data_IF_982919546255
#
_entry.id   IF_982919546255
#
_cell.length_a   1.000
_cell.length_b   1.000
_cell.length_c   1.000
_cell.angle_alpha   90.00
_cell.angle_beta   90.00
_cell.angle_gamma   90.00
#
_symmetry.space_group_name_H-M   'P 1'
#
loop_
_entity.id
_entity.type
_entity.pdbx_description
1 polymer ?
#
# COMPACT_ATOMS: atom_id res chain seq x y z
N UNK A 1 16.59 11.72 -4.35
CA UNK A 1 16.02 13.14 -4.41
C UNK A 1 14.61 13.07 -3.68
N UNK A 2 14.18 13.40 -2.84
CA UNK A 2 12.66 13.14 -2.04
C UNK A 2 12.05 14.29 -2.13
N UNK A 3 11.03 14.59 -2.46
CA UNK A 3 9.76 15.71 -2.18
C UNK A 3 9.07 15.26 -1.33
N UNK A 4 8.62 16.34 -0.27
CA UNK A 4 7.46 16.96 0.52
C UNK A 4 6.84 18.34 0.44
N UNK A 5 5.58 17.72 0.95
CA UNK A 5 4.74 19.11 0.69
C UNK A 5 4.35 19.67 2.05
N UNK A 6 4.25 21.39 2.19
CA UNK A 6 3.68 21.73 3.22
C UNK A 6 2.61 22.85 3.01
N UNK A 7 1.60 22.76 3.20
CA UNK A 7 0.42 23.50 2.52
C UNK A 7 0.75 23.56 0.79
N UNK A 8 0.97 24.91 0.49
CA UNK A 8 1.47 25.23 -0.61
C UNK A 8 2.18 25.27 -1.27
N UNK A 9 3.44 24.90 -0.33
CA UNK A 9 5.15 24.63 -0.35
C UNK A 9 5.82 23.68 -0.98
N UNK A 10 5.75 22.69 -2.31
CA UNK A 10 6.62 21.63 -2.68
C UNK A 10 8.14 21.93 -2.06
N UNK A 11 8.83 21.13 -1.23
CA UNK A 11 9.99 21.09 -1.02
C UNK A 11 10.93 19.63 -1.78
N UNK A 12 11.92 20.23 -2.83
CA UNK A 12 12.64 19.28 -2.60
C UNK A 12 14.16 18.58 -1.88
N UNK A 13 14.45 18.01 -1.42
CA UNK A 13 15.33 17.76 -0.92
C UNK A 13 16.56 16.39 -0.94
N UNK A 14 17.53 16.51 -1.29
CA UNK A 14 18.72 15.57 -0.92
C UNK A 14 18.78 14.15 -0.18
N UNK A 15 18.23 13.24 -0.46
CA UNK A 15 17.92 12.19 0.23
C UNK A 15 18.81 11.52 1.18
N UNK A 16 19.93 12.17 1.17
CA UNK A 16 21.55 11.37 2.16
C UNK A 16 21.53 12.58 3.18
N UNK A 17 21.23 14.30 2.93
CA UNK A 17 22.08 14.92 3.41
C UNK A 17 20.70 15.49 4.07
N UNK A 18 19.40 15.51 3.27
CA UNK A 18 18.00 16.35 3.72
C UNK A 18 18.08 17.49 2.92
N UNK A 19 19.07 18.37 2.91
CA UNK A 19 19.16 20.11 2.71
C UNK A 19 18.72 19.77 1.33
N UNK A 20 17.70 21.44 1.14
CA UNK A 20 16.64 21.58 0.35
C UNK A 20 17.32 21.84 -1.04
N UNK A 21 17.44 21.12 -1.99
CA UNK A 21 17.48 21.16 -3.42
C UNK A 21 16.76 22.29 -4.08
N UNK A 22 15.21 22.16 -3.86
CA UNK A 22 14.65 22.87 -4.88
C UNK A 22 13.07 23.57 -3.60
N UNK A 23 12.52 24.33 -3.86
CA UNK A 23 11.50 25.04 -3.43
C UNK A 23 10.57 25.93 -4.37
N UNK A 24 9.43 25.35 -4.47
CA UNK A 24 8.47 25.63 -4.94
C UNK A 24 7.13 25.73 -4.72
N UNK A 25 6.11 26.84 -5.32
CA UNK A 25 4.86 27.41 -4.57
C UNK A 25 4.05 27.37 -5.42
N UNK A 26 3.13 26.36 -5.25
CA UNK A 26 1.67 25.93 -5.95
C UNK A 26 0.79 27.53 -5.26
N UNK A 27 -0.30 27.58 -6.59
CA UNK A 27 -1.50 28.08 -5.79
C UNK A 27 -2.28 28.22 -5.06
N UNK A 28 -2.54 26.99 -4.39
CA UNK A 28 -3.29 26.27 -2.91
C UNK A 28 -2.91 25.49 -2.82
N UNK A 29 -3.39 24.66 -1.24
CA UNK A 29 -2.92 23.73 -0.79
C UNK A 29 -2.89 22.56 -1.46
N UNK A 30 -1.32 21.91 -1.66
CA UNK A 30 -1.38 20.55 -2.20
C UNK A 30 -2.14 19.23 -1.69
N UNK A 31 -2.76 18.72 -2.08
CA UNK A 31 -3.38 17.43 -1.89
C UNK A 31 -3.35 16.17 -2.51
N UNK A 32 -2.02 16.30 -3.72
CA UNK A 32 -1.46 14.57 -4.14
C UNK A 32 -0.35 15.15 -4.29
N UNK A 33 0.85 14.38 -3.93
CA UNK A 33 1.82 14.50 -4.70
C UNK A 33 2.60 13.41 -5.78
N UNK A 34 2.67 13.62 -6.53
CA UNK A 34 3.60 12.42 -7.20
C UNK A 34 4.47 12.34 -7.84
N UNK A 35 5.54 11.46 -8.30
CA UNK A 35 6.61 11.99 -9.27
C UNK A 35 6.80 10.99 -10.44
N UNK A 36 6.77 11.42 -11.55
CA UNK A 36 6.93 11.00 -12.74
C UNK A 36 8.44 9.94 -13.18
N UNK A 37 7.40 8.67 -13.83
CA UNK A 37 8.26 7.57 -14.02
C UNK A 37 9.79 7.61 -14.28
N UNK A 38 10.23 8.92 -14.58
CA UNK A 38 12.09 9.31 -14.96
C UNK A 38 12.04 10.28 -13.63
N UNK A 39 11.11 10.18 -12.72
CA UNK A 39 11.88 11.44 -11.52
C UNK A 39 12.35 12.99 -12.28
N UNK A 40 12.20 13.03 -13.39
CA UNK A 40 11.99 14.57 -13.76
C UNK A 40 11.26 15.37 -13.80
N UNK A 41 9.62 15.11 -13.28
CA UNK A 41 8.61 16.02 -12.93
C UNK A 41 8.31 15.58 -11.53
N UNK A 42 7.55 16.72 -11.50
CA UNK A 42 6.76 16.20 -9.79
C UNK A 42 5.41 17.16 -10.18
N UNK A 43 4.15 15.81 -10.43
CA UNK A 43 2.64 16.44 -10.29
C UNK A 43 2.27 17.22 -8.82
N UNK A 44 1.64 17.83 -8.52
CA UNK A 44 1.17 18.50 -7.58
C UNK A 44 -0.07 18.68 -8.05
N UNK A 45 -1.36 18.18 -6.92
CA UNK A 45 -2.79 18.46 -7.30
C UNK A 45 -3.54 19.20 -6.05
N UNK A 46 -4.09 20.73 -6.77
CA UNK A 46 -5.19 21.22 -5.80
C UNK A 46 -6.01 21.04 -6.36
N UNK A 47 -6.78 19.63 -5.54
CA UNK A 47 -8.03 19.31 -5.90
C UNK A 47 -9.47 20.51 -5.53
N UNK A 48 -9.35 20.94 -4.63
CA UNK A 48 -10.26 22.05 -4.42
C UNK A 48 -10.60 23.25 -5.51
N UNK A 49 -9.57 23.26 -5.92
CA UNK A 49 -9.11 24.52 -7.47
C UNK A 49 -10.01 23.44 -8.68
N UNK A 50 -9.59 22.31 -8.54
CA UNK A 50 -10.13 21.41 -9.99
C UNK A 50 -8.83 21.59 -10.66
N UNK A 51 -7.23 22.06 -9.96
CA UNK A 51 -6.09 22.28 -10.78
C UNK A 51 -5.00 21.40 -11.04
N UNK A 52 -4.17 21.06 -11.46
CA UNK A 52 -2.85 20.60 -11.36
C UNK A 52 -2.01 21.51 -11.94
N UNK A 53 -0.73 21.25 -11.07
CA UNK A 53 0.62 21.83 -11.11
C UNK A 53 2.00 21.22 -11.61
N UNK A 54 2.75 20.90 -12.59
CA UNK A 54 3.88 19.83 -12.80
C UNK A 54 4.59 21.10 -12.50
N UNK A 55 5.52 20.71 -12.52
CA UNK A 55 7.33 21.40 -11.96
C UNK A 55 8.54 20.50 -12.55
N UNK A 56 9.50 20.90 -13.01
CA UNK A 56 10.32 20.23 -13.33
C UNK A 56 11.78 20.30 -12.83
N UNK A 57 12.32 19.30 -12.52
CA UNK A 57 13.72 19.45 -11.57
C UNK A 57 14.81 19.78 -12.28
N UNK A 58 15.07 19.21 -13.68
CA UNK A 58 16.02 20.23 -14.39
C UNK A 58 16.30 21.29 -14.87
N UNK A 59 14.88 21.67 -15.32
CA UNK A 59 14.59 23.29 -15.96
C UNK A 59 13.34 23.76 -14.72
N UNK A 60 14.34 24.11 -13.75
CA UNK A 60 13.67 25.12 -12.15
C UNK A 60 12.48 25.95 -12.89
N UNK A 61 13.08 26.78 -14.11
CA UNK A 61 11.87 28.08 -14.52
C UNK A 61 10.31 27.17 -15.66
N UNK A 62 10.61 26.04 -15.81
CA UNK A 62 9.64 25.55 -16.70
C UNK A 62 8.48 24.57 -15.63
N UNK A 63 7.28 25.38 -15.55
CA UNK A 63 6.21 24.57 -15.15
C UNK A 63 4.98 24.42 -15.82
N UNK A 64 4.23 23.47 -15.87
CA UNK A 64 2.77 23.59 -16.48
C UNK A 64 1.70 23.43 -15.28
N UNK A 65 0.50 24.42 -15.68
CA UNK A 65 -0.74 24.80 -15.22
C UNK A 65 -1.79 24.25 -15.86
N UNK A 66 -2.33 22.76 -15.37
CA UNK A 66 -3.36 22.60 -15.80
C UNK A 66 -4.82 22.97 -15.40
N UNK A 67 -5.55 23.10 -15.92
CA UNK A 67 -7.19 23.78 -15.42
C UNK A 67 -8.00 23.06 -15.75
N UNK A 68 -9.21 21.61 -14.81
CA UNK A 68 -10.08 21.69 -15.69
C UNK A 68 -11.75 21.91 -15.43
N UNK A 69 -11.41 23.49 -14.80
CA UNK A 69 -12.44 24.40 -14.76
C UNK A 69 -13.33 23.88 -13.60
N UNK A 70 -14.92 24.24 -14.22
CA UNK A 70 -16.17 23.74 -13.13
C UNK A 70 -16.24 22.17 -13.68
N UNK A 71 -15.16 21.76 -14.30
CA UNK A 71 -15.24 19.69 -14.24
C UNK A 71 -15.20 19.05 -12.84
N UNK A 72 -13.98 19.95 -12.48
CA UNK A 72 -13.77 19.75 -10.98
C UNK A 72 -12.57 18.53 -11.19
N UNK A 73 -12.12 18.62 -10.06
CA UNK A 73 -11.10 17.49 -9.70
C UNK A 73 -10.87 16.58 -9.12
N UNK A 74 -11.63 14.94 -9.00
CA UNK A 74 -10.92 14.04 -7.59
C UNK A 74 -10.06 13.53 -7.70
N UNK A 75 -9.61 12.98 -8.75
CA UNK A 75 -8.32 12.28 -8.82
C UNK A 75 -7.37 12.89 -9.70
N UNK A 76 -5.81 12.39 -9.88
CA UNK A 76 -4.90 12.91 -10.64
C UNK A 76 -3.72 11.84 -10.98
N UNK A 77 -2.83 11.03 -11.78
CA UNK A 77 -2.05 10.71 -12.15
C UNK A 77 -1.46 10.66 -13.02
N UNK A 78 0.06 10.61 -12.98
CA UNK A 78 0.97 10.04 -14.14
C UNK A 78 0.55 8.57 -15.29
N UNK A 79 0.66 9.17 -16.60
CA UNK A 79 1.15 7.72 -17.32
C UNK A 79 2.20 7.23 -16.90
N UNK A 80 2.50 6.04 -17.36
CA UNK A 80 4.23 5.70 -17.34
C UNK A 80 5.02 6.00 -17.96
N UNK A 81 4.80 6.97 -18.87
CA UNK A 81 5.40 7.51 -19.81
C UNK A 81 6.14 8.61 -19.45
N UNK A 82 5.45 9.30 -18.44
CA UNK A 82 6.00 10.32 -17.38
C UNK A 82 5.59 11.60 -18.46
N UNK A 83 4.89 11.76 -19.51
CA UNK A 83 4.35 12.68 -20.49
C UNK A 83 2.79 12.87 -20.48
N UNK A 84 2.16 12.39 -19.78
CA UNK A 84 0.80 12.58 -19.73
C UNK A 84 0.44 12.24 -18.29
N UNK A 85 -0.85 13.03 -18.18
CA UNK A 85 -0.98 13.41 -16.49
C UNK A 85 -2.88 12.98 -17.13
N UNK A 86 -3.68 11.74 -16.20
CA UNK A 86 -4.33 11.72 -16.34
C UNK A 86 -5.84 12.09 -15.22
N UNK A 87 -6.80 13.28 -15.50
CA UNK A 87 -7.60 13.61 -14.29
C UNK A 87 -8.72 13.35 -14.89
N UNK A 88 -9.15 12.69 -13.39
CA UNK A 88 -10.35 12.25 -12.80
C UNK A 88 -11.75 13.62 -12.54
N UNK A 89 -12.43 14.02 -13.42
CA UNK A 89 -13.37 15.07 -12.95
C UNK A 89 -14.51 14.76 -12.19
N UNK A 90 -14.55 15.24 -10.95
CA UNK A 90 -16.00 15.50 -10.50
C UNK A 90 -16.96 14.68 -10.77
N UNK A 91 -17.84 14.03 -10.13
CA UNK A 91 -18.93 12.87 -10.44
C UNK A 91 -18.50 11.89 -11.60
N UNK A 92 -16.96 11.56 -11.23
CA UNK A 92 -16.80 10.26 -12.66
C UNK A 92 -17.15 10.44 -13.90
N UNK A 93 -17.43 12.01 -14.56
CA UNK A 93 -18.14 12.19 -15.72
C UNK A 93 -16.73 11.83 -16.98
N UNK A 94 -15.91 12.22 -16.61
CA UNK A 94 -14.56 11.31 -17.79
C UNK A 94 -13.12 11.45 -17.27
N UNK A 95 -12.47 11.27 -17.63
CA UNK A 95 -11.13 11.50 -17.33
C UNK A 95 -10.49 12.04 -18.65
N UNK A 96 -9.55 12.75 -18.39
CA UNK A 96 -9.28 14.22 -19.17
C UNK A 96 -7.40 13.51 -19.07
N UNK A 97 -6.97 13.48 -19.90
CA UNK A 97 -5.89 12.64 -20.67
C UNK A 97 -5.13 13.70 -21.41
N UNK A 98 -3.63 14.87 -20.89
CA UNK A 98 -3.35 15.63 -20.56
C UNK A 98 -1.63 15.53 -21.65
N UNK A 99 -1.14 15.91 -22.67
CA UNK A 99 -0.11 15.31 -23.13
C UNK A 99 0.84 17.14 -22.65
N UNK A 100 1.90 16.23 -22.04
CA UNK A 100 2.82 17.61 -22.35
C UNK A 100 3.39 18.02 -23.14
N UNK A 101 3.84 16.79 -23.61
CA UNK A 101 4.91 17.31 -24.97
C UNK A 101 3.57 18.24 -25.96
N UNK A 102 2.74 17.65 -26.70
CA UNK A 102 1.80 17.88 -27.86
C UNK A 102 0.84 19.17 -27.37
N UNK A 103 0.66 19.27 -26.45
CA UNK A 103 -0.22 19.98 -25.50
C UNK A 103 -1.73 19.71 -25.72
N UNK A 104 -1.59 18.64 -26.21
CA UNK A 104 -3.60 17.70 -26.71
C UNK A 104 -4.04 17.37 -25.20
N UNK A 105 -5.63 17.35 -25.74
CA UNK A 105 -5.51 16.29 -24.47
C UNK A 105 -7.05 15.70 -25.02
N UNK A 106 -6.92 14.56 -24.68
CA UNK A 106 -7.65 13.29 -25.17
C UNK A 106 -8.49 13.25 -23.59
N UNK A 107 -10.26 12.87 -24.11
CA UNK A 107 -11.01 12.36 -23.34
C UNK A 107 -11.62 11.03 -23.23
N UNK A 108 -11.52 10.51 -21.96
CA UNK A 108 -12.36 9.10 -21.72
C UNK A 108 -13.34 9.35 -20.89
N UNK A 109 -14.54 8.48 -21.39
CA UNK A 109 -15.97 8.70 -20.77
C UNK A 109 -16.47 7.60 -19.59
N UNK A 110 -16.82 8.10 -18.92
CA UNK A 110 -17.92 7.23 -17.94
C UNK A 110 -16.57 6.23 -17.02
N UNK A 111 -15.88 6.52 -16.20
CA UNK A 111 -15.16 6.05 -15.32
C UNK A 111 -15.87 5.59 -14.29
N UNK A 112 -15.90 4.66 -13.99
CA UNK A 112 -16.53 3.95 -12.90
C UNK A 112 -15.85 4.51 -11.33
N UNK A 113 -16.30 5.07 -10.67
CA UNK A 113 -16.07 5.48 -9.43
C UNK A 113 -15.88 4.53 -8.58
N UNK A 114 -14.93 3.17 -7.78
CA UNK A 114 -14.93 2.24 -7.31
C UNK A 114 -13.29 2.56 -6.89
N UNK A 115 -13.22 1.32 -6.06
CA UNK A 115 -11.60 1.67 -5.01
C UNK A 115 -10.58 1.38 -5.72
N UNK A 116 -10.48 0.65 -7.11
CA UNK A 116 -9.38 0.27 -8.09
C UNK A 116 -9.83 0.18 -9.55
N UNK A 117 -10.33 1.23 -9.70
CA UNK A 117 -10.84 1.37 -11.12
C UNK A 117 -9.64 1.52 -12.60
N UNK A 118 -8.65 1.90 -11.93
CA UNK A 118 -7.40 2.26 -13.55
C UNK A 118 -6.26 1.53 -12.78
N UNK A 119 -5.60 0.72 -14.10
CA UNK A 119 -4.58 0.12 -13.70
C UNK A 119 -4.07 -0.14 -15.00
N UNK A 120 -2.71 0.35 -14.95
CA UNK A 120 -1.64 0.42 -16.35
C UNK A 120 -0.76 -0.88 -15.89
N UNK A 121 -0.06 -1.43 -17.68
CA UNK A 121 0.77 -2.75 -17.69
C UNK A 121 1.93 -2.47 -16.82
N UNK A 122 2.47 -3.31 -16.10
CA UNK A 122 4.16 -3.10 -15.95
C UNK A 122 5.00 -2.72 -17.05
N UNK A 123 4.55 -2.53 -18.30
CA UNK A 123 5.73 -2.07 -19.16
C UNK A 123 5.11 -0.64 -19.96
N UNK A 124 3.93 -0.24 -18.84
CA UNK A 124 3.44 0.74 -19.32
C UNK A 124 2.49 0.93 -20.84
N UNK A 125 2.25 -0.36 -21.74
CA UNK A 125 1.77 -0.27 -22.76
C UNK A 125 0.44 0.23 -23.02
N UNK A 126 -0.30 -0.13 -22.03
CA UNK A 126 -1.09 -0.62 -21.66
C UNK A 126 -2.34 -0.03 -20.37
N UNK A 127 -3.47 1.02 -20.72
CA UNK A 127 -4.32 0.96 -19.54
C UNK A 127 -5.69 0.33 -19.20
N UNK A 128 -5.91 -0.21 -18.14
CA UNK A 128 -7.43 -0.97 -18.14
C UNK A 128 -8.38 0.01 -17.06
N UNK A 129 -9.24 0.45 -17.72
CA UNK A 129 -10.33 1.35 -17.52
C UNK A 129 -11.43 0.76 -16.69
N UNK A 130 -11.87 0.75 -15.96
CA UNK A 130 -13.63 -0.03 -15.19
C UNK A 130 -14.33 1.49 -15.84
N UNK A 131 -15.30 1.09 -16.22
CA UNK A 131 -16.72 2.08 -16.96
C UNK A 131 -17.82 1.29 -16.37
N UNK A 132 -18.72 2.35 -16.16
CA UNK A 132 -20.16 1.85 -16.18
C UNK A 132 -20.96 2.74 -16.86
N UNK A 133 -22.04 2.01 -17.33
CA UNK A 133 -22.74 2.85 -18.56
C UNK A 133 -24.26 1.60 -18.36
N UNK A 134 -25.61 2.41 -18.14
CA UNK A 134 -26.59 1.86 -17.87
C UNK A 134 -26.76 0.57 -17.06
N UNK A 135 -26.12 1.25 -15.99
CA UNK A 135 -26.42 -0.03 -14.75
C UNK A 135 -25.71 -1.35 -14.78
N UNK A 136 -24.82 -1.05 -16.00
CA UNK A 136 -23.89 -1.97 -16.54
C UNK A 136 -22.05 -1.81 -16.12
N UNK A 137 -21.34 -3.00 -15.95
CA UNK A 137 -20.01 -2.88 -16.03
C UNK A 137 -19.29 -3.12 -16.68
N UNK A 138 -18.40 -2.40 -17.38
CA UNK A 138 -17.52 -2.76 -18.80
C UNK A 138 -15.96 -2.37 -18.08
N UNK A 139 -15.12 -2.87 -19.22
CA UNK A 139 -13.47 -2.87 -18.93
C UNK A 139 -13.63 -2.04 -19.99
N UNK A 140 -12.83 -1.14 -20.48
CA UNK A 140 -11.62 -0.55 -21.65
C UNK A 140 -10.34 -0.62 -21.69
N UNK A 141 -9.75 -0.89 -22.22
CA UNK A 141 -8.30 -1.36 -22.80
C UNK A 141 -7.62 -0.15 -23.48
N UNK A 142 -6.98 1.11 -23.21
CA UNK A 142 -6.25 1.78 -23.92
C UNK A 142 -4.92 1.55 -24.36
N UNK A 143 -4.55 1.42 -25.85
CA UNK A 143 -2.59 1.91 -25.48
C UNK A 143 -2.38 3.31 -25.69
N UNK A 144 -0.92 3.15 -24.70
CA UNK A 144 -1.03 4.14 -23.67
C UNK A 144 -0.31 5.30 -24.94
N UNK A 145 0.15 4.78 -26.10
CA UNK A 145 1.14 5.89 -26.82
C UNK A 145 0.13 6.70 -27.55
N UNK A 146 -1.07 6.51 -27.86
CA UNK A 146 -1.96 7.59 -28.85
C UNK A 146 -3.17 7.55 -27.76
N UNK A 147 -3.46 6.85 -26.92
CA UNK A 147 -4.48 6.51 -26.16
C UNK A 147 -5.92 5.66 -26.75
N UNK A 148 -5.30 5.55 -27.94
CA UNK A 148 -6.85 4.46 -28.64
C UNK A 148 -7.34 3.95 -27.85
N UNK A 149 -8.51 3.42 -28.21
CA UNK A 149 -9.35 1.95 -27.67
C UNK A 149 -8.92 1.13 -28.17
N UNK A 150 -8.36 -0.04 -27.57
CA UNK A 150 -8.07 -1.10 -28.32
C UNK A 150 -8.73 -1.79 -27.78
N UNK A 151 -10.01 -2.11 -26.95
CA UNK A 151 -10.53 -3.17 -26.04
C UNK A 151 -11.74 -2.69 -25.40
N UNK A 152 -12.78 -2.53 -25.65
CA UNK A 152 -14.26 -2.55 -24.56
C UNK A 152 -15.00 -3.76 -24.60
N UNK A 153 -15.58 -4.50 -23.35
CA UNK A 153 -16.14 -5.61 -23.30
C UNK A 153 -16.76 -5.36 -22.10
N UNK A 154 -18.28 -6.29 -21.78
CA UNK A 154 -18.98 -5.76 -20.47
C UNK A 154 -18.55 -7.27 -19.49
N UNK A 155 -18.27 -7.16 -18.36
CA UNK A 155 -18.23 -8.15 -17.19
C UNK A 155 -19.33 -8.40 -16.76
N UNK A 156 -19.37 -9.56 -16.02
CA UNK A 156 -20.04 -10.34 -15.47
C UNK A 156 -20.38 -9.77 -13.95
N UNK A 157 -20.41 -8.84 -13.67
CA UNK A 157 -20.07 -8.33 -12.14
C UNK A 157 -20.92 -7.36 -11.87
N UNK A 158 -22.44 -7.38 -10.82
CA UNK A 158 -22.65 -6.74 -10.16
C UNK A 158 -22.42 -5.38 -9.76
N UNK A 159 -21.23 -5.12 -9.46
CA UNK A 159 -20.75 -4.50 -8.89
C UNK A 159 -19.49 -3.97 -8.99
N UNK A 160 -18.92 -3.88 -10.11
CA UNK A 160 -17.15 -3.84 -9.81
C UNK A 160 -16.46 -2.83 -9.03
N UNK A 161 -15.54 -3.49 -8.65
CA UNK A 161 -14.92 -2.91 -7.40
C UNK A 161 -13.22 -2.93 -7.07
N UNK A 162 -13.04 -3.44 -8.10
CA UNK A 162 -11.34 -3.46 -8.81
C UNK A 162 -11.27 -4.05 -10.05
N UNK A 163 -9.80 -3.80 -10.53
CA UNK A 163 -9.16 -4.63 -11.30
C UNK A 163 -7.64 -4.51 -11.78
N UNK A 164 -6.79 -5.32 -11.81
CA UNK A 164 -5.27 -5.15 -11.66
C UNK A 164 -5.06 -6.51 -12.17
N UNK A 165 -3.61 -5.74 -13.53
CA UNK A 165 -2.60 -6.33 -14.21
C UNK A 165 -1.89 -7.02 -13.72
N UNK A 166 -1.96 -8.44 -13.76
CA UNK A 166 -0.75 -9.44 -13.50
C UNK A 166 0.08 -8.51 -13.92
N UNK A 167 1.82 -8.75 -13.47
CA UNK A 167 2.71 -8.23 -13.32
C UNK A 167 3.39 -8.40 -14.83
N UNK A 168 3.26 -9.40 -15.51
CA UNK A 168 3.38 -9.53 -17.05
C UNK A 168 2.68 -8.86 -17.54
N UNK A 169 1.32 -8.57 -17.49
CA UNK A 169 0.63 -7.91 -18.84
C UNK A 169 -0.51 -8.78 -19.80
N UNK A 170 -0.11 -10.01 -19.44
CA UNK A 170 -0.84 -11.05 -19.73
C UNK A 170 -2.52 -11.19 -19.69
N UNK A 171 -2.55 -11.12 -17.95
CA UNK A 171 -4.26 -11.19 -17.56
C UNK A 171 -4.46 -10.11 -16.51
N UNK A 172 -5.89 -9.87 -16.82
CA UNK A 172 -6.44 -8.72 -16.14
C UNK A 172 -7.04 -9.36 -14.93
N UNK A 173 -6.94 -8.82 -13.85
CA UNK A 173 -7.86 -9.50 -12.56
C UNK A 173 -9.15 -8.53 -12.52
N UNK A 174 -10.20 -8.92 -12.29
CA UNK A 174 -11.47 -8.49 -11.90
C UNK A 174 -12.15 -8.38 -11.36
N UNK A 175 -12.45 -7.63 -9.86
CA UNK A 175 -13.44 -8.61 -9.01
C UNK A 175 -14.82 -7.67 -8.38
N UNK A 176 -15.53 -8.15 -8.10
CA UNK A 176 -16.72 -7.67 -7.84
C UNK A 176 -16.81 -6.76 -6.46
N UNK A 177 -17.49 -6.22 -5.47
CA UNK A 177 -18.08 -5.57 -4.53
C UNK A 177 -18.28 -6.59 -3.51
N UNK A 178 -17.83 -5.99 -2.41
CA UNK A 178 -18.21 -7.26 -0.95
C UNK A 178 -19.15 -7.92 -1.01
N UNK A 179 -20.28 -7.14 -1.85
CA UNK A 179 -22.13 -8.02 -1.76
C UNK A 179 -21.49 -9.32 -2.85
N UNK A 180 -21.14 -9.78 -3.18
CA UNK A 180 -20.17 -10.87 -4.00
C UNK A 180 -19.24 -11.25 -3.94
N UNK A 181 -18.77 -12.71 -4.15
CA UNK A 181 -17.61 -13.48 -4.08
C UNK A 181 -17.05 -13.37 -5.68
N UNK A 182 -16.64 -12.65 -5.73
CA UNK A 182 -16.56 -13.04 -7.85
C UNK A 182 -15.20 -12.68 -8.00
N UNK A 183 -14.27 -13.11 -9.03
CA UNK A 183 -13.61 -12.89 -9.70
C UNK A 183 -13.03 -13.42 -10.64
N UNK A 184 -13.21 -12.79 -11.81
CA UNK A 184 -13.31 -12.51 -13.15
C UNK A 184 -10.93 -12.50 -13.88
N UNK A 185 -11.13 -13.38 -14.73
CA UNK A 185 -9.47 -13.40 -15.26
C UNK A 185 -10.33 -12.78 -16.49
N UNK A 186 -9.58 -11.95 -17.10
CA UNK A 186 -9.68 -11.69 -18.70
C UNK A 186 -8.10 -11.91 -19.03
N UNK A 187 -8.06 -12.20 -20.60
CA UNK A 187 -6.71 -11.55 -21.63
C UNK A 187 -6.77 -10.73 -22.00
N UNK A 188 -5.57 -10.14 -22.90
CA UNK A 188 -5.64 -8.72 -23.20
C UNK A 188 -6.67 -8.41 -24.51
N UNK A 189 -6.86 -9.64 -24.64
CA UNK A 189 -8.46 -9.56 -26.18
C UNK A 189 -9.63 -9.00 -25.54
N UNK A 190 -9.91 -9.29 -23.96
CA UNK A 190 -11.22 -9.02 -23.58
C UNK A 190 -11.70 -10.50 -23.45
N UNK A 191 -11.16 -11.55 -23.77
CA UNK A 191 -11.50 -13.02 -23.87
C UNK A 191 -11.59 -13.39 -22.40
N UNK A 192 -12.72 -13.87 -21.55
CA UNK A 192 -12.71 -14.08 -20.25
C UNK A 192 -12.21 -15.65 -20.36
N UNK A 193 -10.56 -16.04 -19.38
CA UNK A 193 -9.99 -17.05 -18.95
C UNK A 193 -10.89 -18.07 -18.04
N UNK A 194 -11.27 -17.57 -17.11
CA UNK A 194 -11.85 -17.86 -15.70
C UNK A 194 -12.45 -17.03 -15.14
N UNK A 195 -13.81 -17.88 -14.15
CA UNK A 195 -14.23 -17.36 -12.99
C UNK A 195 -14.65 -18.07 -11.96
N UNK A 196 -14.22 -17.42 -10.76
CA UNK A 196 -13.71 -18.21 -9.38
C UNK A 196 -14.84 -17.29 -8.28
N UNK A 197 -15.34 -18.30 -7.99
CA UNK A 197 -16.11 -18.19 -6.52
C UNK A 197 -16.10 -19.27 -5.24
N UNK A 198 -16.10 -18.97 -4.55
CA UNK A 198 -15.57 -20.02 -3.57
C UNK A 198 -16.84 -20.44 -2.81
N UNK A 199 -17.79 -19.01 -2.35
CA UNK A 199 -19.39 -19.02 -1.73
C UNK A 199 -19.93 -18.30 -1.95
N UNK A 200 -21.28 -18.41 -2.03
CA UNK A 200 -22.49 -17.69 -1.83
C UNK A 200 -22.89 -16.64 -0.49
N UNK A 201 -23.77 -16.33 -0.24
CA UNK A 201 -24.49 -15.58 0.75
C UNK A 201 -23.72 -15.08 1.60
N UNK A 202 -22.79 -14.73 1.12
CA UNK A 202 -22.16 -14.02 2.56
C UNK A 202 -20.91 -12.81 2.01
N UNK A 203 -20.43 -11.98 2.70
CA UNK A 203 -19.93 -10.57 2.48
C UNK A 203 -18.15 -11.41 1.36
N UNK A 204 -18.12 -10.60 0.14
CA UNK A 204 -17.38 -11.53 -0.71
C UNK A 204 -15.51 -11.21 -0.50
N UNK A 205 -14.95 -10.35 -1.42
CA UNK A 205 -13.67 -10.46 -1.80
C UNK A 205 -13.67 -9.03 -1.17
N UNK A 206 -12.13 -9.20 -0.28
CA UNK A 206 -11.83 -7.91 0.65
C UNK A 206 -10.41 -7.10 -0.01
N UNK A 207 -9.54 -7.94 -0.42
CA UNK A 207 -8.04 -7.80 -1.13
C UNK A 207 -7.59 -8.78 -1.91
N UNK A 208 -6.99 -7.78 -2.91
CA UNK A 208 -6.45 -8.89 -3.99
C UNK A 208 -4.98 -8.70 -4.27
N UNK A 209 -4.01 -9.46 -4.67
CA UNK A 209 -2.66 -9.45 -5.10
C UNK A 209 -2.11 -10.19 -5.77
N UNK A 210 -1.37 -9.72 -6.80
CA UNK A 210 -0.38 -10.70 -7.85
C UNK A 210 0.30 -10.78 -6.94
N UNK A 211 1.27 -12.68 -7.11
CA UNK A 211 2.29 -12.43 -7.16
C UNK A 211 3.25 -11.63 -8.15
N UNK A 212 4.53 -11.39 -7.74
CA UNK A 212 5.44 -10.64 -8.69
C UNK A 212 6.20 -10.93 -9.81
N UNK A 213 5.58 -13.06 -9.86
CA UNK A 213 6.26 -13.95 -10.60
C UNK A 213 4.94 -14.00 -11.84
N UNK A 214 3.70 -13.64 -11.55
CA UNK A 214 2.23 -13.79 -12.07
C UNK A 214 1.71 -15.04 -12.10
N UNK A 215 2.88 -15.98 -11.38
CA UNK A 215 1.94 -17.37 -11.28
C UNK A 215 0.67 -17.52 -10.20
N UNK A 216 0.38 -16.65 -9.32
CA UNK A 216 -0.15 -16.61 -8.55
C UNK A 216 -1.04 -15.73 -8.25
N UNK A 217 -2.34 -15.63 -7.77
CA UNK A 217 -2.93 -14.63 -7.28
C UNK A 217 -3.79 -14.99 -5.71
N UNK A 218 -3.30 -14.06 -5.16
CA UNK A 218 -4.03 -14.22 -3.66
C UNK A 218 -5.53 -13.25 -3.37
N UNK A 219 -6.25 -13.86 -2.93
CA UNK A 219 -7.94 -13.12 -2.35
C UNK A 219 -8.08 -13.02 -1.80
N UNK A 220 -8.11 -12.11 -0.49
CA UNK A 220 -8.12 -12.28 0.88
C UNK A 220 -10.10 -11.50 1.05
N UNK A 221 -10.64 -12.05 1.97
CA UNK A 221 -12.23 -12.42 1.88
C UNK A 221 -12.65 -11.89 3.59
N UNK A 222 -13.59 -11.51 3.46
CA UNK A 222 -14.33 -11.14 4.57
C UNK A 222 -14.68 -12.60 6.10
N UNK A 223 -14.75 -13.33 4.95
CA UNK A 223 -14.34 -15.06 6.04
C UNK A 223 -13.18 -14.86 6.76
N UNK A 224 -12.54 -14.20 6.65
CA UNK A 224 -11.37 -14.15 7.55
C UNK A 224 -9.92 -15.09 6.67
N UNK A 225 -10.06 -16.12 5.30
CA UNK A 225 -9.21 -16.79 4.51
C UNK A 225 -8.98 -16.29 3.36
N UNK A 226 -7.52 -16.67 2.88
CA UNK A 226 -6.99 -16.07 1.73
C UNK A 226 -7.01 -17.63 0.86
N UNK A 227 -6.88 -16.98 -0.61
CA UNK A 227 -7.71 -18.01 -1.03
C UNK A 227 -6.05 -18.16 -2.38
N UNK A 228 -5.37 -18.99 -2.60
CA UNK A 228 -4.16 -18.91 -3.61
C UNK A 228 -5.03 -19.68 -5.26
N UNK A 229 -5.19 -18.67 -6.57
CA UNK A 229 -5.34 -19.16 -7.57
C UNK A 229 -4.18 -19.56 -8.22
N UNK A 230 -3.46 -20.54 -9.24
CA UNK A 230 -2.40 -20.68 -10.16
C UNK A 230 -3.24 -20.36 -11.34
N UNK A 231 -1.72 -19.65 -11.91
CA UNK A 231 -1.88 -19.16 -13.54
C UNK A 231 -2.30 -20.24 -14.61
N UNK A 232 -2.22 -21.21 -14.68
CA UNK A 232 -2.01 -22.08 -15.38
C UNK A 232 -4.08 -22.85 -15.76
N UNK A 233 -4.34 -22.98 -14.46
CA UNK A 233 -5.98 -23.51 -14.76
C UNK A 233 -7.03 -22.53 -14.05
N UNK A 234 -6.29 -22.02 -13.08
CA UNK A 234 -7.08 -20.71 -12.54
C UNK A 234 -7.53 -21.46 -11.29
N UNK A 235 -7.61 -22.55 -10.57
CA UNK A 235 -7.93 -22.91 -9.77
C UNK A 235 -7.28 -22.60 -8.72
N UNK A 236 -7.73 -23.17 -7.55
CA UNK A 236 -7.70 -22.52 -5.82
C UNK A 236 -6.66 -23.95 -5.60
N UNK A 237 -5.37 -23.51 -5.31
CA UNK A 237 -4.77 -24.67 -5.04
C UNK A 237 -4.47 -25.06 -3.14
N UNK A 238 -4.76 -23.79 -2.67
CA UNK A 238 -5.06 -23.84 -1.06
C UNK A 238 -5.62 -22.50 -0.62
N UNK A 239 -6.55 -22.81 0.60
CA UNK A 239 -6.90 -21.74 1.75
C UNK A 239 -6.30 -21.83 2.94
N UNK A 240 -6.06 -20.79 3.42
CA UNK A 240 -5.29 -20.27 4.45
C UNK A 240 -6.37 -19.27 5.10
N UNK A 241 -6.57 -20.23 6.57
CA UNK A 241 -7.13 -19.38 7.32
C UNK A 241 -6.28 -18.88 8.81
N UNK A 242 -6.52 -18.38 9.35
CA UNK A 242 -6.13 -17.33 10.40
C UNK A 242 -6.91 -17.60 11.77
N UNK A 243 -5.67 -18.44 11.86
CA UNK A 243 -6.24 -19.21 13.87
C UNK A 243 -6.28 -18.11 14.55
N UNK A 244 -7.09 -18.00 15.39
CA UNK A 244 -7.00 -17.11 16.66
C UNK A 244 -6.19 -17.61 17.86
N UNK A 245 -6.04 -19.20 17.59
CA UNK A 245 -5.10 -19.68 18.71
C UNK A 245 -4.12 -20.78 17.62
N UNK A 246 -2.32 -20.79 17.76
CA UNK A 246 -1.54 -20.89 17.19
C UNK A 246 -1.22 -22.29 18.08
N UNK A 247 -1.25 -23.95 17.89
CA UNK A 247 -1.24 -25.12 18.84
C UNK A 247 0.33 -25.44 17.90
N UNK A 248 0.59 -25.44 17.01
CA UNK A 248 1.41 -25.94 15.81
C UNK A 248 3.05 -25.68 16.16
N UNK A 249 4.28 -26.50 16.82
CA UNK A 249 4.77 -26.11 17.14
C UNK A 249 5.90 -26.01 16.27
N UNK A 250 5.68 -26.38 14.53
CA UNK A 250 6.46 -26.09 13.32
C UNK A 250 6.39 -24.49 13.06
N UNK A 251 5.61 -23.84 13.83
CA UNK A 251 4.90 -21.91 13.48
C UNK A 251 5.75 -21.45 14.80
N UNK A 252 6.82 -20.26 14.19
CA UNK A 252 7.10 -19.29 15.29
C UNK A 252 5.99 -18.04 15.39
N UNK A 253 6.17 -18.12 16.57
CA UNK A 253 4.98 -16.56 17.18
C UNK A 253 6.63 -15.54 17.55
N UNK A 254 6.18 -14.54 16.99
CA UNK A 254 7.01 -13.47 17.44
C UNK A 254 6.21 -12.54 18.43
N UNK A 255 6.41 -12.65 19.36
CA UNK A 255 5.42 -11.85 20.31
C UNK A 255 6.29 -10.46 21.06
N UNK A 256 5.93 -9.52 20.45
CA UNK A 256 6.50 -8.20 21.25
C UNK A 256 6.55 -8.21 22.71
N UNK A 257 7.34 -7.72 23.43
CA UNK A 257 7.09 -8.07 25.02
C UNK A 257 7.60 -7.01 25.51
N UNK A 258 7.34 -6.12 25.99
CA UNK A 258 8.01 -4.88 27.32
C UNK A 258 9.01 -5.28 28.01
N UNK A 259 9.92 -4.71 28.04
CA UNK A 259 10.83 -4.78 29.07
C UNK A 259 10.15 -4.53 30.67
N UNK A 260 9.88 -5.00 31.22
CA UNK A 260 9.79 -4.56 32.92
C UNK A 260 10.83 -4.01 33.27
N UNK A 261 10.45 -2.76 33.81
CA UNK A 261 11.77 -2.43 34.36
C UNK A 261 12.34 -3.69 35.68
N UNK A 262 13.74 -3.58 35.36
CA UNK A 262 13.86 -4.49 36.49
C UNK A 262 13.40 -4.06 38.47
N UNK A 263 13.30 -5.31 39.11
CA UNK A 263 12.58 -5.35 39.69
C UNK A 263 13.17 -4.97 41.59
N UNK A 264 13.91 -3.67 41.33
CA UNK A 264 14.79 -3.78 42.35
C UNK A 264 15.30 -2.27 42.90
N UNK A 265 14.10 -2.36 44.61
CA UNK A 265 14.30 -1.57 45.41
C UNK A 265 13.13 -1.07 45.71
N UNK A 266 12.00 -1.63 46.53
CA UNK A 266 11.40 -0.21 47.40
C UNK A 266 12.30 0.63 47.73
N UNK A 267 12.30 1.97 47.28
CA UNK A 267 12.50 2.88 48.12
C UNK A 267 11.22 4.30 48.18
N UNK A 268 11.11 5.00 48.78
CA UNK A 268 10.20 5.27 49.68
C UNK A 268 9.96 6.62 48.08
N UNK A 269 8.85 6.81 47.95
CA UNK A 269 8.18 7.95 46.36
C UNK A 269 8.88 9.82 47.13
N UNK A 270 9.90 10.31 46.48
CA UNK A 270 10.37 11.15 46.69
C UNK A 270 9.24 12.73 46.03
N UNK A 271 9.37 13.71 46.82
CA UNK A 271 8.07 14.85 46.40
C UNK A 271 8.34 15.21 44.96
N UNK A 272 6.56 15.86 44.63
CA UNK A 272 6.66 16.19 43.19
C UNK A 272 7.53 17.12 43.11
N UNK A 273 8.33 17.30 41.81
CA UNK A 273 8.65 17.93 41.14
C UNK A 273 9.96 17.40 40.29
N UNK A 274 9.59 17.07 38.96
CA UNK A 274 10.80 17.14 37.75
C UNK A 274 10.34 16.63 36.58
N UNK A 275 9.62 17.21 35.45
CA UNK A 275 9.54 16.36 34.50
C UNK A 275 11.15 16.19 33.99
N UNK A 276 10.93 14.84 34.08
CA UNK A 276 12.14 14.38 33.87
C UNK A 276 11.42 13.49 32.01
N UNK A 277 11.98 12.96 31.30
CA UNK A 277 11.99 12.45 29.71
C UNK A 277 11.60 11.06 30.77
N UNK A 278 10.66 10.81 29.75
CA UNK A 278 10.12 9.32 29.75
C UNK A 278 11.01 8.55 29.49
N UNK A 279 11.45 7.33 29.97
CA UNK A 279 12.27 6.46 29.76
C UNK A 279 11.45 5.89 28.78
N UNK A 280 11.84 5.82 27.29
CA UNK A 280 11.29 4.71 26.12
C UNK A 280 11.81 3.02 26.73
N UNK A 281 10.41 2.74 26.85
CA UNK A 281 10.16 0.85 27.12
C UNK A 281 11.12 0.20 25.86
N UNK A 282 12.04 0.01 26.36
CA UNK A 282 12.99 -1.32 25.04
C UNK A 282 11.70 -2.09 25.43
N UNK A 283 10.75 -2.64 24.09
CA UNK A 283 10.51 -3.79 23.54
C UNK A 283 11.81 -4.68 23.07
N UNK A 284 11.19 -5.88 23.10
CA UNK A 284 11.96 -6.95 22.31
C UNK A 284 11.40 -7.92 22.00
N UNK A 285 11.31 -8.82 20.31
CA UNK A 285 10.53 -9.81 20.19
C UNK A 285 10.92 -11.09 20.83
N UNK A 286 10.02 -11.53 21.29
CA UNK A 286 10.18 -13.04 21.86
C UNK A 286 9.61 -13.84 21.51
N UNK A 287 10.05 -15.60 21.38
CA UNK A 287 9.63 -16.66 21.03
C UNK A 287 8.45 -17.21 22.10
N UNK A 288 7.02 -16.96 21.59
CA UNK A 288 6.22 -17.69 22.41
C UNK A 288 6.46 -18.73 22.81
N UNK A 289 5.65 -19.56 23.50
CA UNK A 289 5.89 -20.83 23.69
C UNK A 289 4.31 -21.34 23.32
N UNK A 290 3.99 -22.15 22.54
CA UNK A 290 2.85 -23.00 22.73
C UNK A 290 2.16 -23.37 23.53
N UNK A 291 0.27 -23.43 23.90
CA UNK A 291 -0.35 -22.64 22.74
C UNK A 291 -0.10 -20.98 22.61
N UNK A 292 -0.49 -20.28 22.05
CA UNK A 292 -0.65 -19.10 21.90
C UNK A 292 -2.01 -18.45 20.91
N UNK A 293 -2.80 -17.51 21.75
CA UNK A 293 -3.77 -17.40 21.82
C UNK A 293 -4.22 -16.05 21.78
N UNK A 294 -4.14 -15.20 20.04
CA UNK A 294 -4.36 -13.84 19.64
C UNK A 294 -5.65 -13.56 20.05
N UNK A 295 -5.66 -12.29 20.04
CA UNK A 295 -6.42 -11.44 20.84
C UNK A 295 -7.69 -11.10 19.74
N UNK A 296 -8.69 -11.44 19.69
CA UNK A 296 -9.60 -11.19 18.33
C UNK A 296 -10.70 -9.74 18.86
N UNK A 297 -10.77 -9.43 18.24
CA UNK A 297 -11.63 -7.77 18.29
C UNK A 297 -13.34 -8.86 17.23
N UNK A 298 -14.21 -8.31 18.32
CA UNK A 298 -15.47 -8.81 18.08
C UNK A 298 -16.00 -7.54 17.02
N UNK A 299 -16.63 -8.06 15.80
CA UNK A 299 -17.01 -6.40 14.91
C UNK A 299 -18.30 -6.16 15.74
N UNK A 300 -18.32 -4.42 15.42
CA UNK A 300 -19.20 -3.46 15.82
C UNK A 300 -20.30 -4.05 14.89
N UNK A 301 -21.43 -4.59 15.51
CA UNK A 301 -22.84 -4.66 14.64
C UNK A 301 -23.66 -3.79 14.16
N UNK A 302 -23.41 -2.16 14.36
CA UNK A 302 -24.22 -1.30 13.57
C UNK A 302 -23.07 -0.38 12.75
N UNK A 303 -22.03 -0.98 11.71
CA UNK A 303 -21.18 -0.46 11.45
C UNK A 303 -21.31 -1.24 9.53
N UNK A 304 -21.88 -0.60 8.46
CA UNK A 304 -22.23 -1.13 7.36
C UNK A 304 -20.82 -1.76 6.61
N UNK A 305 -19.63 -1.68 7.07
CA UNK A 305 -18.20 -2.29 6.43
C UNK A 305 -17.86 -2.80 7.97
N UNK A 306 -18.09 -4.37 8.17
CA UNK A 306 -17.48 -4.66 9.32
C UNK A 306 -16.02 -4.83 9.10
N UNK A 307 -15.42 -4.34 10.39
CA UNK A 307 -13.83 -4.75 10.69
C UNK A 307 -13.63 -6.04 10.56
N UNK A 308 -13.38 -6.72 9.61
CA UNK A 308 -13.50 -8.72 10.04
C UNK A 308 -12.91 -8.94 8.31
N UNK A 309 -12.27 -10.24 8.71
CA UNK A 309 -11.19 -10.74 6.94
C UNK A 309 -10.29 -10.04 6.89
N UNK A 310 -9.98 -10.45 5.98
CA UNK A 310 -8.24 -9.96 5.57
C UNK A 310 -7.82 -8.73 4.69
N UNK A 311 -8.34 -8.38 5.43
CA UNK A 311 -7.93 -6.34 4.77
C UNK A 311 -6.54 -6.09 4.05
N UNK A 312 -5.81 -6.82 3.93
CA UNK A 312 -4.43 -6.58 3.39
C UNK A 312 -3.41 -7.82 3.41
N UNK A 313 -2.95 -7.81 2.17
CA UNK A 313 -2.54 -8.94 2.01
C UNK A 313 -0.98 -8.44 1.09
N UNK A 314 0.43 -8.55 0.82
CA UNK A 314 1.46 -8.44 -0.36
C UNK A 314 2.26 -9.75 -0.20
N UNK A 315 2.92 -10.26 -1.20
CA UNK A 315 4.24 -11.13 -1.75
C UNK A 315 5.01 -10.17 -1.41
N UNK A 316 5.95 -11.27 -0.78
CA UNK A 316 7.32 -11.10 -1.04
C UNK A 316 8.06 -11.07 -2.60
N UNK A 317 9.31 -10.35 -2.87
CA UNK A 317 9.36 -9.71 -4.04
C UNK A 317 10.55 -11.34 -4.86
N UNK A 318 10.88 -12.24 -3.60
CA UNK A 318 11.25 -13.73 -4.20
C UNK A 318 9.91 -14.76 -4.41
N UNK A 319 8.83 -14.26 -4.40
CA UNK A 319 7.70 -14.45 -4.36
C UNK A 319 7.19 -15.75 -3.36
N UNK A 320 8.54 -16.19 -2.58
CA UNK A 320 8.47 -17.14 -1.52
C UNK A 320 7.48 -17.33 -0.21
N UNK A 321 6.81 -15.91 0.27
CA UNK A 321 6.54 -15.34 1.36
C UNK A 321 4.78 -14.84 0.85
N UNK A 322 3.92 -14.77 1.50
CA UNK A 322 2.70 -13.89 1.33
C UNK A 322 2.67 -13.08 2.96
N UNK A 323 2.84 -11.75 2.73
CA UNK A 323 2.24 -11.61 4.23
C UNK A 323 0.92 -11.00 4.39
N UNK A 324 -0.14 -11.22 5.52
CA UNK A 324 -1.05 -10.95 5.51
C UNK A 324 -1.45 -10.54 6.92
N UNK A 325 -2.89 -9.73 6.99
CA UNK A 325 -3.23 -9.23 8.41
C UNK A 325 -4.65 -9.31 7.84
N UNK A 326 -5.34 -9.94 9.16
CA UNK A 326 -6.72 -9.83 9.41
C UNK A 326 -7.22 -9.05 10.40
N UNK A 327 -8.38 -8.50 10.18
CA UNK A 327 -8.89 -7.04 10.69
C UNK A 327 -9.54 -7.48 12.13
N UNK A 328 -9.81 -8.92 12.53
CA UNK A 328 -10.37 -9.26 13.12
C UNK A 328 -9.06 -9.48 14.36
N UNK A 329 -8.11 -9.71 14.05
CA UNK A 329 -6.58 -10.05 15.04
C UNK A 329 -5.79 -8.72 14.28
N UNK A 330 -6.04 -7.66 14.83
CA UNK A 330 -5.50 -5.75 13.94
C UNK A 330 -3.60 -6.16 14.58
N UNK A 331 -3.68 -6.76 15.74
CA UNK A 331 -2.20 -6.49 16.14
C UNK A 331 -1.43 -7.65 15.48
N UNK A 332 -1.82 -8.37 14.94
CA UNK A 332 -1.39 -9.62 14.04
C UNK A 332 -0.77 -9.42 12.47
N UNK A 333 0.36 -9.99 11.98
CA UNK A 333 0.56 -10.27 10.81
C UNK A 333 1.03 -11.88 10.37
N UNK A 334 0.48 -12.22 9.11
CA UNK A 334 0.65 -14.22 9.56
C UNK A 334 1.62 -14.03 8.02
N UNK A 335 3.02 -14.73 8.49
CA UNK A 335 3.61 -14.77 7.30
C UNK A 335 3.85 -16.74 6.52
N UNK A 336 2.89 -16.37 5.52
CA UNK A 336 3.12 -17.76 4.86
C UNK A 336 3.88 -18.11 3.50
N UNK A 337 4.59 -19.40 3.76
CA UNK A 337 5.30 -20.19 2.92
C UNK A 337 4.73 -20.74 1.97
N UNK A 338 4.88 -19.93 0.53
CA UNK A 338 3.86 -20.78 -0.77
C UNK A 338 4.38 -21.40 -1.13
N UNK A 339 5.86 -21.55 -1.19
CA UNK A 339 6.33 -23.52 -1.69
C UNK A 339 6.02 -24.35 -0.92
N UNK A 340 5.74 -24.17 0.28
CA UNK A 340 5.50 -25.14 1.26
C UNK A 340 3.81 -25.12 1.41
N UNK A 341 2.78 -24.17 1.16
CA UNK A 341 1.80 -23.95 1.47
C UNK A 341 1.32 -24.06 2.67
N UNK A 342 1.92 -23.40 3.42
CA UNK A 342 1.72 -23.35 5.02
C UNK A 342 2.18 -22.03 5.89
N UNK A 343 1.68 -22.27 6.94
CA UNK A 343 1.96 -21.04 8.15
C UNK A 343 3.36 -21.25 8.12
N UNK A 344 4.20 -20.23 8.38
CA UNK A 344 5.36 -19.97 8.78
C UNK A 344 5.45 -19.68 9.88
N UNK A 345 5.45 -18.00 9.95
CA UNK A 345 5.15 -17.33 11.27
C UNK A 345 4.38 -16.68 11.62
N UNK A 346 3.68 -15.67 13.21
CA UNK A 346 3.09 -15.17 13.02
C UNK A 346 3.79 -13.40 13.77
N UNK A 347 3.34 -12.61 13.92
CA UNK A 347 3.93 -11.80 14.44
C UNK A 347 3.00 -10.94 15.17
N UNK A 348 3.21 -10.84 16.47
CA UNK A 348 2.06 -10.24 17.24
C UNK A 348 2.66 -8.74 17.59
N UNK A 349 1.83 -7.84 17.85
CA UNK A 349 2.32 -6.80 18.14
C UNK A 349 1.28 -6.06 19.75
N UNK A 350 1.99 -4.76 20.24
CA UNK A 350 1.17 -4.58 21.25
C UNK A 350 -0.15 -3.34 20.43
N UNK A 351 0.21 -3.32 19.72
CA UNK A 351 -0.99 -2.22 18.78
C UNK A 351 -0.96 -2.69 17.93
N UNK A 352 -2.01 -2.32 17.40
CA UNK A 352 -2.89 -2.05 15.73
C UNK A 352 -1.85 -2.37 15.07
N UNK A 353 -1.43 -3.08 13.92
CA UNK A 353 -0.21 -3.27 12.89
C UNK A 353 -1.31 -2.04 11.97
N UNK A 354 -0.11 -0.79 11.45
CA UNK A 354 -0.92 0.04 10.80
C UNK A 354 -0.70 0.10 9.00
N UNK A 355 0.64 -0.36 8.86
CA UNK A 355 1.16 -0.72 7.60
C UNK A 355 2.14 -1.69 7.47
N UNK A 356 1.99 -2.57 6.27
CA UNK A 356 3.21 -3.21 6.28
C UNK A 356 3.49 -3.43 5.04
N UNK A 357 4.99 -3.62 4.69
CA UNK A 357 5.78 -3.84 3.40
C UNK A 357 6.63 -4.28 2.99
N UNK A 358 6.95 -5.15 2.25
CA UNK A 358 7.81 -5.60 1.22
C UNK A 358 9.11 -4.93 1.55
N UNK A 359 10.21 -5.23 1.58
CA UNK A 359 11.37 -4.43 0.90
C UNK A 359 11.84 -4.90 -0.80
N UNK A 360 12.23 -4.18 -1.57
CA UNK A 360 12.09 -4.67 -2.89
C UNK A 360 12.81 -5.81 -3.82
N UNK A 361 13.91 -5.54 -2.66
CA UNK A 361 15.11 -6.76 -3.22
C UNK A 361 15.14 -7.76 -2.81
N UNK A 362 14.85 -8.10 -1.26
CA UNK A 362 14.92 -9.06 -0.44
C UNK A 362 13.67 -9.18 0.55
N UNK A 363 13.67 -10.80 0.98
CA UNK A 363 12.27 -11.06 1.86
C UNK A 363 12.46 -10.30 3.46
N UNK A 364 12.37 -9.12 3.25
CA UNK A 364 12.40 -8.27 4.42
C UNK A 364 11.35 -7.22 4.88
N UNK A 365 10.29 -7.80 5.82
CA UNK A 365 8.97 -6.79 6.21
C UNK A 365 8.96 -6.14 7.53
N UNK A 366 8.99 -5.02 6.37
CA UNK A 366 8.77 -3.67 7.66
C UNK A 366 7.31 -3.49 8.14
N UNK A 367 7.49 -3.56 8.98
CA UNK A 367 5.86 -3.32 9.94
C UNK A 367 5.53 -2.01 10.87
N UNK A 368 4.64 -1.47 10.71
CA UNK A 368 4.51 -0.30 11.83
C UNK A 368 3.01 -0.38 12.56
N UNK A 369 2.96 0.39 13.40
CA UNK A 369 1.62 0.24 14.53
C UNK A 369 1.01 1.42 14.88
N UNK A 370 1.83 2.62 14.28
CA UNK A 370 1.60 3.81 15.16
C UNK A 370 2.16 4.67 16.12
N UNK A 371 2.97 3.86 16.57
CA UNK A 371 4.18 4.20 17.62
C UNK A 371 5.58 4.45 17.39
N UNK A 372 6.47 4.78 18.23
CA UNK A 372 7.94 5.18 17.44
C UNK A 372 8.48 3.72 17.12
N UNK A 373 8.19 2.90 16.94
CA UNK A 373 9.16 1.94 16.50
C UNK A 373 8.85 1.30 15.26
N UNK A 374 9.98 0.83 14.36
CA UNK A 374 9.40 -0.25 13.29
C UNK A 374 10.23 -1.44 13.41
N UNK A 375 9.10 -2.46 13.06
CA UNK A 375 9.49 -3.87 13.26
C UNK A 375 10.11 -4.23 11.66
N UNK A 376 11.11 -5.27 11.73
CA UNK A 376 11.76 -6.01 10.44
C UNK A 376 11.40 -7.31 10.79
N UNK A 377 11.18 -8.04 9.93
CA UNK A 377 10.69 -9.81 10.01
C UNK A 377 11.62 -9.94 8.61
N UNK A 378 12.42 -10.98 8.95
CA UNK A 378 13.06 -11.84 7.52
C UNK A 378 13.15 -13.26 8.16
N UNK A 379 13.43 -14.50 7.58
CA UNK A 379 13.81 -15.76 7.20
C UNK A 379 14.87 -15.66 8.71
N UNK A 380 15.37 -15.06 9.11
CA UNK A 380 16.09 -15.42 10.19
C UNK A 380 15.89 -14.68 11.44
N UNK A 381 14.76 -14.00 11.46
CA UNK A 381 13.90 -13.46 12.30
C UNK A 381 13.36 -12.26 11.93
N UNK A 382 12.97 -11.55 13.43
CA UNK A 382 12.10 -10.50 13.70
C UNK A 382 13.07 -9.35 14.94
N UNK A 383 13.37 -8.66 14.92
CA UNK A 383 13.62 -7.09 15.30
C UNK A 383 12.93 -6.19 15.69
N UNK A 384 12.95 -5.26 16.51
CA UNK A 384 12.17 -4.11 16.74
C UNK A 384 13.20 -2.85 17.17
N UNK A 385 13.25 -1.65 16.44
CA UNK A 385 14.19 -0.94 16.42
C UNK A 385 13.00 0.83 16.52
N UNK A 386 13.48 1.20 17.67
CA UNK A 386 13.48 2.59 18.14
C UNK A 386 13.61 4.10 17.01
N UNK A 387 12.52 4.34 16.42
CA UNK A 387 12.83 5.64 16.15
C UNK A 387 14.10 6.38 16.78
N UNK A 388 14.79 7.01 16.45
CA UNK A 388 15.76 8.35 17.48
C UNK A 388 14.72 9.59 17.80
N UNK A 389 14.76 9.99 18.58
CA UNK A 389 14.22 11.48 18.17
C UNK A 389 13.40 12.17 20.06
N UNK A 390 13.47 13.00 20.05
CA UNK A 390 12.67 13.88 20.88
C UNK A 390 11.51 13.78 20.65
N UNK A 391 10.36 13.62 21.34
CA UNK A 391 9.02 13.90 21.18
C UNK A 391 8.18 12.05 20.57
N UNK A 392 6.91 12.54 20.33
CA UNK A 392 5.83 11.73 19.81
C UNK A 392 6.16 11.63 18.33
N UNK A 393 7.59 10.61 17.94
CA UNK A 393 7.21 10.43 16.23
C UNK A 393 6.00 9.22 16.33
N UNK A 394 5.14 9.22 15.63
CA UNK A 394 4.38 7.58 14.95
C UNK A 394 4.78 8.05 14.03
N UNK A 395 5.03 6.78 14.03
CA UNK A 395 5.25 5.90 12.03
C UNK A 395 3.91 5.37 11.76
N UNK A 396 3.01 6.08 11.00
CA UNK A 396 2.01 6.04 10.64
C UNK A 396 2.13 5.12 9.19
N UNK A 397 2.91 5.16 8.04
CA UNK A 397 3.22 4.74 7.42
C UNK A 397 4.92 4.71 6.89
N UNK A 398 5.14 3.73 5.62
CA UNK A 398 6.43 3.63 5.52
C UNK A 398 6.94 3.50 4.33
N UNK A 399 7.75 3.58 3.51
CA UNK A 399 7.96 3.28 2.07
C UNK A 399 9.20 2.70 1.68
N UNK A 400 9.77 1.61 1.05
CA UNK A 400 10.72 1.59 0.90
C UNK A 400 11.42 2.69 -0.22
N UNK A 401 12.52 2.87 -0.21
CA UNK A 401 13.37 3.11 -1.33
C UNK A 401 13.71 1.98 -1.81
N UNK A 402 13.84 2.16 -3.35
CA UNK A 402 13.85 0.87 -4.65
C UNK A 402 14.72 0.13 -4.86
N UNK A 403 15.76 1.04 -3.91
CA UNK A 403 17.13 0.10 -3.87
C UNK A 403 17.11 -0.89 -2.78
N UNK A 404 16.28 -0.74 -1.73
CA UNK A 404 15.87 -1.74 -0.36
C UNK A 404 17.07 -1.48 0.64
N UNK A 405 18.01 -0.36 0.16
CA UNK A 405 18.97 0.08 1.55
C UNK A 405 18.27 1.20 2.02
N UNK A 406 17.20 1.64 2.29
CA UNK A 406 16.30 2.93 3.34
C UNK A 406 14.78 2.77 2.88
N UNK A 407 14.63 2.97 4.31
CA UNK A 407 13.51 3.17 4.22
C UNK A 407 12.56 4.63 5.18
N UNK A 408 11.73 5.01 4.40
CA UNK A 408 11.48 6.00 4.36
C UNK A 408 9.88 5.92 5.84
N UNK A 409 10.23 6.16 6.86
CA UNK A 409 8.63 6.68 7.94
C UNK A 409 8.24 7.82 7.91
N UNK A 410 6.94 7.53 7.79
CA UNK A 410 5.84 9.21 7.72
C UNK A 410 5.07 9.04 9.39
N UNK A 411 5.53 10.13 9.92
CA UNK A 411 4.27 10.57 10.58
C UNK A 411 3.48 11.86 9.83
N UNK A 412 2.36 12.37 10.96
CA UNK A 412 1.35 13.38 10.57
C UNK A 412 1.92 14.68 10.00
N UNK A 413 3.36 14.84 10.37
CA UNK A 413 3.46 16.30 9.61
C UNK A 413 5.41 16.41 10.29
N UNK A 414 6.02 14.81 10.07
CA UNK A 414 7.69 14.68 10.08
C UNK A 414 7.80 13.50 9.09
N UNK A 415 8.63 13.30 8.09
CA UNK A 415 9.65 12.24 8.08
C UNK A 415 11.08 11.46 8.57
N UNK A 416 11.01 10.55 8.48
CA UNK A 416 12.58 10.03 9.12
C UNK A 416 13.05 9.32 7.29
N UNK A 417 14.43 9.40 7.58
CA UNK A 417 15.21 8.41 6.31
C UNK A 417 15.72 7.35 7.33
N UNK A 418 15.81 5.91 7.50
CA UNK A 418 16.42 5.23 8.01
C UNK A 418 17.39 4.34 7.06
N UNK A 419 18.11 4.36 6.89
CA UNK A 419 19.10 3.63 6.42
C UNK A 419 19.89 1.89 6.80
N UNK A 420 19.72 0.79 5.86
CA UNK A 420 20.44 -0.35 6.67
C UNK A 420 21.53 -0.32 6.83
N UNK A 421 22.38 -0.56 7.67
CA UNK A 421 24.13 -0.69 7.80
C UNK A 421 23.92 -2.76 7.23
N UNK A 422 24.54 -3.46 6.54
CA UNK A 422 24.94 -4.70 5.99
C UNK A 422 25.82 -4.71 6.71
N UNK A 423 26.08 -4.30 8.08
CA UNK A 423 27.60 -5.41 8.88
C UNK A 423 27.06 -6.14 9.89
N UNK A 424 27.17 -7.78 9.68
CA UNK A 424 27.14 -8.82 11.12
C UNK A 424 25.77 -8.02 12.01
N UNK A 425 24.52 -7.98 12.03
CA UNK A 425 23.36 -7.72 12.57
C UNK A 425 22.71 -6.78 12.49
N UNK A 426 21.59 -6.65 12.00
CA UNK A 426 20.54 -5.78 11.36
C UNK A 426 20.66 -4.16 12.21
N UNK A 427 21.80 -3.47 12.11
CA UNK A 427 21.43 -1.89 12.85
C UNK A 427 21.20 -1.02 11.73
N UNK A 428 20.17 -0.42 12.59
CA UNK A 428 19.59 0.90 11.52
C UNK A 428 19.92 1.87 12.15
N UNK A 429 21.20 2.50 11.09
CA UNK A 429 21.61 4.11 10.94
C UNK A 429 20.57 5.27 10.51
N UNK A 430 20.33 5.79 11.35
CA UNK A 430 19.39 7.27 11.27
C UNK A 430 19.54 8.00 10.68
N UNK A 431 19.34 8.51 9.25
CA UNK A 431 19.24 9.85 9.30
C UNK A 431 18.67 11.42 9.87
N UNK A 432 19.13 12.26 9.91
CA UNK A 432 18.66 13.59 10.19
C UNK A 432 16.85 13.87 10.33
N UNK A 433 15.90 14.10 11.09
CA UNK A 433 14.62 14.63 11.00
C UNK A 433 14.95 16.02 9.93
N UNK A 434 13.44 15.68 8.84
CA UNK A 434 13.14 16.77 7.97
C UNK A 434 12.29 17.20 8.56
N UNK A 435 11.92 18.60 9.52
CA UNK A 435 10.76 18.90 9.78
C UNK A 435 10.06 19.82 8.35
N UNK A 436 8.62 19.24 7.99
CA UNK A 436 7.97 19.70 7.47
C UNK A 436 7.18 21.00 7.65
N UNK A 437 7.81 21.86 8.51
CA UNK A 437 7.44 23.54 8.75
C UNK A 437 7.83 24.61 7.69
#
# INVERSE_FOLDING_TARGET
>A
KQASCVQYRLVVRDANTLQILQLYTCLDQIQHLEWSADSLFILCALYKRGLVQVWSLEQPEWHCKIDEGSAGLVASCWSPDGRHILNTTEFHLRITVWSLCTKSVSYIKYPKACQQGITFTRDGRYLALAERRDCRDYVSIFVCSDWQLLRHFDTDTQDLAGIEWAPNGCVLAVWDSCLEYKVLLYSLDGRLLSAFCAYEWSLGIKSVAWSPSSQFLAIGSYDGKVRILNHVTWKMITEFGHPATVNNTKIVVYKEAEKSPPLGHLAFPPPRAATGPLTSSESKYEIASMPVSLQTLKPAADRANPRIGVGALAFSPDNYFLATRNDSVPNAVWIWDIRKLRLLAVLEQLCTVRAFQWGPQQPRLAICTGGSKVYLWSPAGCVSVQVPGEGDFQVLSLCWHPSGDSLALLSKDHFCLCFLEMEKGVRMAFGQRGDCT
#
